data_IF_435778047378
#
_entry.id   IF_435778047378
#
_cell.length_a   1.000
_cell.length_b   1.000
_cell.length_c   1.000
_cell.angle_alpha   90.00
_cell.angle_beta   90.00
_cell.angle_gamma   90.00
#
_symmetry.space_group_name_H-M   'P 1'
#
loop_
_entity.id
_entity.type
_entity.pdbx_description
1 polymer ?
#
# COMPACT_ATOMS: atom_id res chain seq x y z
N UNK A 1 -29.33 23.15 -11.10
CA UNK A 1 -29.43 23.18 -9.47
C UNK A 1 -28.74 22.13 -9.65
N UNK A 2 -27.70 21.27 -8.60
CA UNK A 2 -27.15 19.96 -8.79
C UNK A 2 -28.40 19.62 -8.22
N UNK A 3 -28.86 18.07 -8.02
CA UNK A 3 -29.45 17.42 -7.24
C UNK A 3 -29.09 16.89 -6.00
N UNK A 4 -30.60 16.61 -5.51
CA UNK A 4 -30.34 16.28 -4.03
C UNK A 4 -28.95 15.29 -3.30
N UNK A 5 -29.31 14.13 -4.46
CA UNK A 5 -28.54 12.69 -4.82
C UNK A 5 -27.48 12.90 -4.77
N UNK A 6 -26.89 14.17 -5.80
CA UNK A 6 -25.54 14.13 -6.02
C UNK A 6 -24.81 14.60 -5.43
N UNK A 7 -25.20 15.66 -3.83
CA UNK A 7 -24.98 16.88 -3.02
C UNK A 7 -24.32 15.60 -1.40
N UNK A 8 -25.73 14.38 -1.42
CA UNK A 8 -25.23 13.48 -0.70
C UNK A 8 -24.07 12.44 -1.03
N UNK A 9 -24.43 12.10 -2.55
CA UNK A 9 -22.68 11.45 -3.16
C UNK A 9 -21.71 12.12 -3.00
N UNK A 10 -21.31 13.69 -3.04
CA UNK A 10 -20.84 14.54 -2.52
C UNK A 10 -19.79 14.45 -1.07
N UNK A 11 -20.65 14.76 -0.50
CA UNK A 11 -20.75 14.32 0.92
C UNK A 11 -20.24 13.40 1.54
N UNK A 12 -21.07 12.01 1.35
CA UNK A 12 -20.31 10.42 1.59
C UNK A 12 -18.65 10.55 1.07
N UNK A 13 -18.46 11.13 -0.12
CA UNK A 13 -17.26 10.54 -0.95
C UNK A 13 -16.37 11.86 0.29
N UNK A 14 -16.20 12.79 0.65
CA UNK A 14 -15.46 13.79 1.37
C UNK A 14 -15.34 13.36 2.42
N UNK A 15 -16.15 12.50 3.23
CA UNK A 15 -16.22 12.09 4.68
C UNK A 15 -15.17 10.82 4.36
N UNK A 16 -15.08 10.13 3.50
CA UNK A 16 -14.36 8.48 2.64
C UNK A 16 -12.99 8.93 2.78
N UNK A 17 -12.87 10.25 1.54
CA UNK A 17 -11.80 10.80 1.03
C UNK A 17 -11.13 11.28 2.60
N UNK A 18 -11.61 12.04 3.55
CA UNK A 18 -10.70 12.37 4.70
C UNK A 18 -10.55 11.93 6.07
N UNK A 19 -11.42 10.15 5.77
CA UNK A 19 -10.80 8.97 6.54
C UNK A 19 -9.71 8.05 5.52
N UNK A 20 -9.32 8.14 4.59
CA UNK A 20 -8.77 7.42 3.74
C UNK A 20 -7.44 7.82 3.61
N UNK A 21 -6.06 6.81 4.76
CA UNK A 21 -5.29 6.81 4.81
C UNK A 21 -4.31 7.05 3.35
N UNK A 22 -4.79 5.68 2.52
CA UNK A 22 -4.25 6.02 0.92
C UNK A 22 -5.62 5.62 0.06
N UNK A 23 -5.50 6.39 -1.48
CA UNK A 23 -6.30 6.17 -2.59
C UNK A 23 -5.44 6.01 -3.26
N UNK A 24 -6.54 4.88 -4.12
CA UNK A 24 -5.76 4.58 -5.65
C UNK A 24 -7.09 4.90 -6.46
N UNK A 25 -6.46 5.34 -7.57
CA UNK A 25 -7.12 5.69 -8.78
C UNK A 25 -6.92 4.52 -10.16
N UNK A 26 -7.74 3.95 -10.09
CA UNK A 26 -7.33 2.49 -11.22
C UNK A 26 -8.72 2.77 -12.87
N UNK A 27 -8.49 1.97 -13.67
CA UNK A 27 -8.67 2.15 -15.04
C UNK A 27 -9.60 0.65 -15.00
N UNK A 28 -11.20 0.89 -14.89
CA UNK A 28 -11.73 -1.19 -14.91
C UNK A 28 -11.97 -0.93 -16.17
N UNK A 29 -11.27 -0.21 -17.16
CA UNK A 29 -11.73 -0.57 -18.79
C UNK A 29 -11.44 -2.16 -19.46
N UNK A 30 -12.23 -2.79 -20.13
CA UNK A 30 -11.52 -3.83 -20.12
C UNK A 30 -11.48 -5.38 -19.29
N UNK A 31 -12.30 -4.59 -18.23
CA UNK A 31 -12.17 -6.02 -16.71
C UNK A 31 -13.34 -7.06 -17.49
N UNK A 32 -14.10 -7.70 -17.26
CA UNK A 32 -15.19 -8.32 -17.39
C UNK A 32 -15.86 -8.10 -16.07
N UNK A 33 -17.10 -8.67 -15.54
CA UNK A 33 -17.70 -8.51 -14.76
C UNK A 33 -17.49 -9.37 -13.70
N UNK A 34 -16.94 -10.67 -14.14
CA UNK A 34 -16.27 -11.87 -13.40
C UNK A 34 -15.13 -11.18 -12.35
N UNK A 35 -13.89 -10.62 -13.47
CA UNK A 35 -12.67 -10.12 -12.56
C UNK A 35 -13.04 -9.07 -11.88
N UNK A 36 -13.65 -8.07 -12.11
CA UNK A 36 -14.25 -7.09 -11.13
C UNK A 36 -15.32 -7.66 -10.12
N UNK A 37 -15.76 -8.43 -9.87
CA UNK A 37 -16.50 -9.20 -9.05
C UNK A 37 -15.36 -9.90 -8.06
N UNK A 38 -14.06 -10.18 -8.57
CA UNK A 38 -13.25 -10.95 -7.86
C UNK A 38 -12.44 -9.94 -7.19
N UNK A 39 -11.94 -8.66 -8.04
CA UNK A 39 -11.31 -7.87 -6.98
C UNK A 39 -12.15 -7.28 -6.41
N UNK A 40 -13.38 -7.25 -6.53
CA UNK A 40 -14.11 -6.58 -4.71
C UNK A 40 -13.95 -7.37 -3.79
N UNK A 41 -14.03 -8.69 -4.17
CA UNK A 41 -14.13 -9.82 -3.07
C UNK A 41 -12.36 -9.96 -2.22
N UNK A 42 -11.48 -9.58 -2.91
CA UNK A 42 -9.89 -9.79 -2.58
C UNK A 42 -10.09 -8.14 -1.70
N UNK A 43 -10.32 -6.70 -2.29
CA UNK A 43 -10.82 -5.65 -1.90
C UNK A 43 -11.27 -6.03 -0.15
N UNK A 44 -12.27 -6.23 -0.42
CA UNK A 44 -12.95 -6.63 1.06
C UNK A 44 -12.52 -7.42 2.02
N UNK A 45 -11.67 -8.46 1.74
CA UNK A 45 -10.58 -9.24 2.59
C UNK A 45 -9.39 -8.68 3.14
N UNK A 46 -9.19 -7.70 2.64
CA UNK A 46 -7.90 -6.34 2.99
C UNK A 46 -8.72 -5.22 3.82
N UNK A 47 -10.20 -4.74 4.00
CA UNK A 47 -10.52 -3.89 4.52
C UNK A 47 -10.43 -3.04 3.46
N UNK A 48 -10.62 -2.82 1.98
CA UNK A 48 -10.47 -2.24 1.41
C UNK A 48 -11.50 -1.40 0.44
N UNK A 49 -12.17 -0.23 0.29
CA UNK A 49 -13.41 0.47 0.16
C UNK A 49 -13.15 0.28 -1.94
N UNK A 50 -13.64 -0.48 -2.42
CA UNK A 50 -13.52 -0.16 -3.99
C UNK A 50 -14.96 0.55 -4.47
N UNK A 51 -14.44 1.42 -4.51
CA UNK A 51 -15.93 2.63 -5.23
C UNK A 51 -15.90 3.25 -6.79
N UNK A 52 -16.74 3.21 -7.44
CA UNK A 52 -17.09 3.69 -8.80
C UNK A 52 -17.70 5.05 -8.85
N UNK A 53 -16.96 6.38 -8.89
CA UNK A 53 -18.23 7.54 -8.55
C UNK A 53 -17.68 8.26 -10.20
N UNK A 54 -18.17 9.27 -10.58
CA UNK A 54 -18.37 10.30 -11.45
C UNK A 54 -17.08 10.84 -11.26
N UNK A 55 -16.34 11.17 -12.03
CA UNK A 55 -14.51 11.61 -11.86
C UNK A 55 -15.65 13.69 -11.66
N UNK A 56 -16.39 14.20 -12.02
CA UNK A 56 -16.83 15.58 -11.76
C UNK A 56 -17.27 15.45 -10.10
N UNK A 57 -17.72 14.17 -9.09
CA UNK A 57 -18.32 14.31 -8.20
C UNK A 57 -17.49 14.58 -7.86
N UNK A 58 -16.01 13.17 -7.72
CA UNK A 58 -14.76 12.85 -7.13
C UNK A 58 -13.99 14.74 -7.06
N UNK A 59 -13.97 15.14 -8.36
CA UNK A 59 -13.13 16.47 -8.56
C UNK A 59 -13.81 17.40 -6.97
N UNK A 60 -14.96 17.66 -7.40
CA UNK A 60 -15.54 18.06 -6.11
C UNK A 60 -15.01 18.24 -4.39
N UNK A 61 -15.53 17.03 -3.93
CA UNK A 61 -15.42 15.81 -2.86
C UNK A 61 -13.67 15.99 -3.01
N UNK A 62 -12.75 16.36 -3.57
CA UNK A 62 -11.46 16.55 -3.60
C UNK A 62 -11.24 17.97 -3.22
N UNK A 63 -11.80 19.03 -3.63
CA UNK A 63 -11.28 19.98 -3.45
C UNK A 63 -12.03 20.51 -1.82
N UNK A 64 -13.16 19.93 -1.51
CA UNK A 64 -13.64 20.41 -0.54
C UNK A 64 -12.87 19.64 0.81
N UNK A 65 -11.76 18.81 0.53
CA UNK A 65 -10.32 18.29 1.57
C UNK A 65 -9.25 18.68 1.44
N UNK A 66 -8.67 19.79 0.01
CA UNK A 66 -7.90 20.56 0.14
C UNK A 66 -6.97 19.52 -0.83
N UNK A 67 -7.29 18.61 -1.48
CA UNK A 67 -6.41 17.58 -2.18
C UNK A 67 -6.31 17.74 -4.03
N UNK A 68 -5.00 18.86 -3.75
CA UNK A 68 -4.90 19.17 -5.49
C UNK A 68 -4.30 18.67 -6.11
N UNK A 69 -4.13 18.39 -7.40
CA UNK A 69 -3.21 17.85 -8.74
C UNK A 69 -3.75 16.48 -9.20
N UNK A 70 -4.86 16.02 -8.71
CA UNK A 70 -6.31 15.17 -9.49
C UNK A 70 -6.35 15.45 -10.29
N UNK A 71 -6.32 16.48 -10.81
CA UNK A 71 -6.98 16.78 -12.38
C UNK A 71 -6.53 15.69 -13.60
N UNK A 72 -5.23 15.31 -13.39
CA UNK A 72 -4.20 14.22 -14.28
C UNK A 72 -4.98 12.91 -14.11
N UNK A 73 -5.62 12.65 -13.19
CA UNK A 73 -6.03 11.22 -12.79
C UNK A 73 -7.40 10.75 -13.09
N UNK A 74 -8.44 11.89 -12.87
CA UNK A 74 -9.52 11.92 -13.19
C UNK A 74 -9.99 11.76 -14.75
N UNK A 75 -8.93 11.95 -15.73
CA UNK A 75 -9.51 11.55 -16.75
C UNK A 75 -9.90 9.90 -17.82
N UNK A 76 -11.11 9.79 -17.95
CA UNK A 76 -11.54 8.61 -18.25
C UNK A 76 -11.90 8.02 -17.19
N UNK A 77 -12.59 6.44 -17.29
CA UNK A 77 -13.39 6.02 -16.66
C UNK A 77 -12.07 5.15 -15.39
N UNK A 78 -12.77 5.54 -14.13
CA UNK A 78 -12.08 5.94 -12.96
C UNK A 78 -13.07 5.52 -11.82
N UNK A 79 -12.24 3.81 -10.74
CA UNK A 79 -12.37 3.59 -10.04
C UNK A 79 -11.38 4.04 -8.87
N UNK A 80 -11.89 3.90 -7.63
CA UNK A 80 -11.10 4.58 -6.74
C UNK A 80 -10.83 3.39 -5.46
N UNK A 81 -10.35 2.82 -4.89
CA UNK A 81 -9.88 2.20 -4.14
C UNK A 81 -9.04 2.71 -2.62
N UNK A 82 -9.79 2.73 -1.64
CA UNK A 82 -10.12 3.44 -0.36
C UNK A 82 -9.30 2.36 0.33
N UNK A 83 -8.14 2.61 1.06
CA UNK A 83 -7.51 2.01 2.28
C UNK A 83 -7.64 2.77 3.84
N UNK A 84 -8.27 2.27 4.39
CA UNK A 84 -8.85 3.08 5.81
C UNK A 84 -7.26 2.51 7.26
N UNK A 85 -6.63 0.96 6.75
CA UNK A 85 -5.95 1.13 7.90
C UNK A 85 -4.22 0.86 6.84
N UNK A 86 -4.41 0.28 6.30
CA UNK A 86 -2.49 -0.40 5.85
C UNK A 86 -2.71 0.80 3.99
N UNK A 87 -1.72 1.56 4.11
CA UNK A 87 -1.70 1.97 2.42
C UNK A 87 -1.26 1.00 1.60
N UNK A 88 -0.38 0.05 1.77
CA UNK A 88 0.24 -0.59 0.91
C UNK A 88 -0.70 -1.94 0.33
N UNK A 89 -2.16 -2.35 1.31
CA UNK A 89 -2.72 -3.34 1.26
C UNK A 89 -3.04 -3.22 -0.20
N UNK A 90 -4.15 -2.50 -0.74
CA UNK A 90 -4.91 -1.71 -2.20
C UNK A 90 -3.56 -2.65 -3.03
N UNK A 91 -2.27 -2.13 -3.27
CA UNK A 91 -1.41 -1.98 -4.10
C UNK A 91 -0.96 -3.64 -4.26
N UNK A 92 -0.75 -4.61 -2.81
CA UNK A 92 -0.52 -5.55 -3.08
C UNK A 92 -1.35 -6.72 -3.63
N UNK A 93 -2.90 -5.79 -3.24
CA UNK A 93 -3.85 -6.71 -3.90
C UNK A 93 -3.75 -6.61 -5.59
N UNK A 94 -3.68 -5.57 -6.04
CA UNK A 94 -3.74 -4.82 -7.27
C UNK A 94 -2.35 -6.09 -8.00
N UNK A 95 -1.48 -5.67 -7.12
CA UNK A 95 0.04 -6.25 -7.90
C UNK A 95 -0.49 -8.20 -7.99
N UNK A 96 -1.16 -8.34 -7.31
CA UNK A 96 -1.57 -10.13 -7.48
C UNK A 96 -2.31 -9.86 -8.25
N UNK A 97 -3.71 -9.76 -8.92
CA UNK A 97 -4.29 -9.25 -9.81
C UNK A 97 -3.61 -8.89 -10.97
N UNK A 98 -3.13 -7.89 -10.81
CA UNK A 98 -2.27 -7.76 -12.71
C UNK A 98 -0.97 -9.06 -12.71
N UNK A 99 -0.92 -9.71 -11.63
CA UNK A 99 0.20 -11.27 -12.40
C UNK A 99 -1.06 -12.27 -13.26
N UNK A 100 -2.41 -12.11 -12.75
CA UNK A 100 -3.27 -13.28 -13.57
C UNK A 100 -4.00 -12.29 -14.66
N UNK A 101 -4.02 -11.14 -14.79
CA UNK A 101 -4.60 -10.28 -15.65
C UNK A 101 -4.14 -8.94 -15.85
N UNK A 102 -4.21 -8.80 -17.21
CA UNK A 102 -2.79 -7.42 -17.72
C UNK A 102 -3.69 -6.63 -17.17
N UNK A 103 -4.66 -6.54 -16.90
CA UNK A 103 -5.38 -5.35 -16.02
C UNK A 103 -5.48 -5.12 -14.63
N UNK A 104 -6.35 -4.37 -13.81
CA UNK A 104 -6.51 -2.73 -14.36
C UNK A 104 -5.42 -1.85 -14.36
N UNK A 105 -5.23 -0.51 -15.08
CA UNK A 105 -3.53 -0.40 -15.32
C UNK A 105 -4.28 1.30 -13.81
N UNK A 106 -3.27 1.65 -13.42
CA UNK A 106 -2.91 2.41 -12.74
C UNK A 106 -2.87 3.52 -13.03
N UNK A 107 -4.11 4.67 -12.95
CA UNK A 107 -3.48 6.10 -12.97
C UNK A 107 -2.51 6.97 -12.46
N UNK A 108 -3.09 6.36 -10.65
CA UNK A 108 -1.68 7.49 -10.02
C UNK A 108 -2.97 6.48 -8.69
N UNK A 109 -1.62 7.16 -7.81
CA UNK A 109 -2.37 7.40 -6.39
C UNK A 109 -1.80 8.44 -4.98
N UNK A 110 -2.62 8.36 -4.30
CA UNK A 110 -2.23 9.37 -3.28
C UNK A 110 -2.21 8.61 -1.69
N UNK A 111 -0.84 9.06 -0.70
CA UNK A 111 -0.76 8.24 0.46
C UNK A 111 -0.16 9.69 1.19
N UNK A 112 -1.02 9.15 2.40
CA UNK A 112 -0.81 10.28 3.27
C UNK A 112 -0.34 12.06 3.25
N UNK A 113 -1.46 12.01 2.13
CA UNK A 113 -1.35 13.33 1.45
C UNK A 113 -0.94 13.83 0.26
N UNK A 114 -0.07 12.97 0.09
CA UNK A 114 1.21 12.86 -1.12
C UNK A 114 0.58 12.55 -2.57
N UNK A 115 1.15 13.31 -3.36
CA UNK A 115 0.41 12.74 -4.81
C UNK A 115 1.22 12.01 -5.53
N UNK A 116 1.58 10.70 -5.93
CA UNK A 116 1.94 9.43 -6.88
C UNK A 116 1.82 9.08 -8.37
N UNK A 117 2.30 9.41 -9.16
CA UNK A 117 1.71 8.66 -10.96
C UNK A 117 2.16 7.12 -10.82
N UNK A 118 1.14 6.71 -11.93
CA UNK A 118 1.20 5.59 -12.02
C UNK A 118 2.57 4.38 -12.43
N UNK A 119 3.60 5.21 -12.58
CA UNK A 119 4.78 4.52 -12.45
C UNK A 119 5.47 3.92 -11.46
N UNK A 120 5.15 4.82 -10.25
CA UNK A 120 5.47 4.36 -8.94
C UNK A 120 5.22 3.26 -8.27
N UNK A 121 4.10 2.88 -8.55
CA UNK A 121 3.14 1.66 -7.74
C UNK A 121 4.14 0.45 -7.82
N UNK A 122 4.86 0.42 -8.39
CA UNK A 122 5.71 -1.07 -8.34
C UNK A 122 6.56 -0.78 -7.10
N UNK A 123 6.95 0.55 -6.71
CA UNK A 123 7.79 0.78 -5.93
C UNK A 123 6.87 0.31 -4.38
N UNK A 124 5.86 1.21 -4.63
CA UNK A 124 5.12 0.95 -3.32
C UNK A 124 4.56 -0.43 -3.45
N UNK A 125 4.05 -0.98 -4.22
CA UNK A 125 3.67 -2.58 -3.81
C UNK A 125 4.64 -3.48 -3.53
N UNK A 126 5.65 -3.03 -3.71
CA UNK A 126 7.53 -3.65 -3.50
C UNK A 126 7.10 -3.60 -1.81
N UNK A 127 6.61 -2.41 -0.95
CA UNK A 127 7.04 -2.38 0.03
C UNK A 127 6.25 -3.23 1.24
N UNK A 128 7.07 -3.65 2.43
CA UNK A 128 6.40 -4.64 3.78
C UNK A 128 5.42 -3.22 4.27
N UNK A 129 4.51 -4.01 4.71
CA UNK A 129 3.58 -3.13 5.83
C UNK A 129 4.09 -2.66 6.81
N UNK A 130 3.64 -1.41 7.28
CA UNK A 130 3.52 -0.40 8.12
C UNK A 130 4.22 -0.71 9.55
N UNK A 131 3.87 -1.79 10.01
CA UNK A 131 4.36 -2.77 10.80
C UNK A 131 5.39 -3.49 10.56
N UNK A 132 5.85 -3.97 9.73
CA UNK A 132 7.36 -4.64 9.18
C UNK A 132 8.31 -3.46 8.87
N UNK A 133 8.10 -2.21 8.23
CA UNK A 133 8.81 -1.36 8.29
C UNK A 133 9.30 -0.88 9.65
N UNK A 134 8.07 -0.51 10.25
CA UNK A 134 8.75 -0.06 12.19
C UNK A 134 9.41 -1.06 12.70
N UNK A 135 9.46 -2.74 12.64
CA UNK A 135 10.13 -3.56 13.07
C UNK A 135 11.12 -3.89 12.35
N UNK A 136 11.74 -3.11 11.17
CA UNK A 136 12.91 -3.17 10.64
C UNK A 136 13.75 -2.34 10.80
N UNK A 137 12.90 -1.12 11.05
CA UNK A 137 13.82 0.08 11.76
C UNK A 137 14.14 0.08 12.85
N UNK A 138 13.47 -0.40 14.32
CA UNK A 138 13.42 -1.14 15.50
C UNK A 138 14.88 -2.15 15.36
N UNK A 139 14.81 -2.79 14.56
CA UNK A 139 16.14 -3.65 14.32
C UNK A 139 17.15 -3.30 13.74
N UNK A 140 17.08 -2.06 12.78
CA UNK A 140 18.63 -1.57 12.38
C UNK A 140 19.09 -0.60 13.56
N UNK A 141 18.15 -0.06 14.35
CA UNK A 141 18.49 0.90 15.34
C UNK A 141 19.36 -0.13 16.54
N UNK A 142 18.64 -1.45 16.81
CA UNK A 142 19.57 -2.30 17.75
C UNK A 142 20.66 -2.83 17.14
N UNK A 143 20.89 -2.98 16.06
CA UNK A 143 22.01 -3.69 15.16
C UNK A 143 23.35 -3.12 15.18
N UNK A 144 23.39 -2.02 15.54
CA UNK A 144 24.97 -0.88 16.24
C UNK A 144 25.48 -2.06 17.51
N UNK A 145 24.46 -2.17 18.45
CA UNK A 145 24.27 -3.07 19.93
C UNK A 145 24.70 -4.28 19.34
N UNK A 146 24.02 -5.04 19.02
CA UNK A 146 23.93 -6.67 19.11
C UNK A 146 25.15 -6.69 18.00
N UNK A 147 25.70 -6.21 16.94
CA UNK A 147 26.96 -6.35 16.41
C UNK A 147 28.15 -6.28 17.48
N UNK A 148 28.13 -5.28 18.51
CA UNK A 148 29.46 -4.82 19.06
C UNK A 148 29.37 -5.49 20.35
N UNK A 149 28.15 -6.45 21.06
CA UNK A 149 28.51 -7.65 21.88
C UNK A 149 29.08 -8.99 21.08
N UNK A 150 28.36 -9.57 20.01
CA UNK A 150 28.71 -10.48 19.43
C UNK A 150 30.08 -10.57 18.98
N UNK A 151 31.00 -9.45 18.35
CA UNK A 151 32.08 -9.18 18.10
C UNK A 151 32.90 -9.00 19.25
N UNK A 152 32.43 -8.33 20.39
CA UNK A 152 33.32 -8.70 21.99
C UNK A 152 33.38 -9.97 22.11
N UNK A 153 32.38 -11.18 22.03
CA UNK A 153 32.10 -12.16 22.19
C UNK A 153 32.57 -13.25 21.64
N UNK A 154 32.51 -13.32 20.32
CA UNK A 154 33.29 -14.17 18.88
C UNK A 154 34.72 -14.33 19.59
N UNK A 155 35.60 -13.84 20.07
CA UNK A 155 36.89 -14.21 20.23
C UNK A 155 37.17 -15.34 21.05
N UNK A 156 36.31 -15.12 22.26
CA UNK A 156 36.14 -16.15 23.43
C UNK A 156 35.50 -17.18 23.08
N UNK A 157 34.45 -17.54 22.12
CA UNK A 157 33.32 -18.67 21.28
C UNK A 157 34.82 -19.02 20.33
N UNK A 158 35.33 -18.33 19.76
CA UNK A 158 36.46 -19.14 19.06
C UNK A 158 37.26 -19.85 19.32
N UNK A 159 38.08 -19.72 20.60
CA UNK A 159 38.97 -20.19 21.52
C UNK A 159 38.52 -21.37 21.75
N UNK A 160 37.58 -21.19 22.60
CA UNK A 160 36.50 -22.11 23.13
C UNK A 160 36.29 -23.32 22.27
N UNK A 161 35.67 -23.22 20.97
CA UNK A 161 35.23 -24.29 20.03
C UNK A 161 36.32 -24.76 19.70
N UNK A 162 37.60 -23.71 19.41
CA UNK A 162 39.01 -24.56 18.64
C UNK A 162 39.65 -25.39 19.96
N UNK A 163 39.33 -25.27 21.77
CA UNK A 163 39.94 -26.17 22.34
C UNK A 163 39.20 -27.10 22.66
N UNK A 164 37.96 -27.05 22.30
CA UNK A 164 36.97 -28.38 22.11
C UNK A 164 37.25 -29.17 21.24
N UNK A 165 37.33 -28.99 20.10
CA UNK A 165 37.63 -30.15 18.50
C UNK A 165 39.10 -30.36 19.14
N UNK A 166 39.88 -29.22 19.83
CA UNK A 166 41.54 -30.35 19.82
C UNK A 166 41.09 -31.73 20.92
N UNK A 167 40.61 -31.29 22.04
CA UNK A 167 39.83 -32.66 22.95
C UNK A 167 39.44 -33.70 22.47
N UNK A 168 38.08 -33.13 21.74
CA UNK A 168 37.35 -34.10 20.99
C UNK A 168 38.45 -35.08 19.51
N UNK A 169 39.54 -34.24 19.08
CA UNK A 169 40.99 -35.02 18.27
C UNK A 169 41.60 -36.05 19.30
N UNK A 170 41.74 -36.18 20.44
CA UNK A 170 43.29 -36.86 21.58
C UNK A 170 42.43 -37.34 22.16
N UNK A 171 40.91 -37.51 22.48
CA UNK A 171 40.19 -38.63 22.96
C UNK A 171 39.40 -39.47 21.97
#
# INVERSE_FOLDING_TARGET
>A
MPSNKNLETVKNLTEKLDKANAIYFTDYLGLDVVSITKLRKEFVSKDVEFTIAKNTLIKLAAKDVGMEGLDKFLNGPTAMALSYNDPTDPAKVIKNFLKDFDKPAIKGMILDGQVFQGEDFEKIANLPSKEQLLSKLVGMLNSPMSKLSSTLGSPVSGLLGALEQLNSKKG
#
